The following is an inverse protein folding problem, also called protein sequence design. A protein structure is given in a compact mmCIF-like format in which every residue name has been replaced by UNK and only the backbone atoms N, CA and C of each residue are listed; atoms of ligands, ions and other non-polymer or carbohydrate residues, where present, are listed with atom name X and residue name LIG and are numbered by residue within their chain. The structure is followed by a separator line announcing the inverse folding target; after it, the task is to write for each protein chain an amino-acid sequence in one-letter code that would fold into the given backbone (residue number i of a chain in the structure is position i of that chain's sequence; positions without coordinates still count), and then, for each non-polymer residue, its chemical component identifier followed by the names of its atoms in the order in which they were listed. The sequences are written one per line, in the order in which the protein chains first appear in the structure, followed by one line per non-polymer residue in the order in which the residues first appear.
data_IF_014894334384
#
_entry.id   IF_014894334384
#
_cell.length_a   1.000
_cell.length_b   1.000
_cell.length_c   1.000
_cell.angle_alpha   90.00
_cell.angle_beta   90.00
_cell.angle_gamma   90.00
#
_symmetry.space_group_name_H-M   'P 1'
#
loop_
_entity.id
_entity.type
_entity.pdbx_description
1 polymer ?
#
# COMPACT_ATOMS: atom_id res chain seq x y z
N UNK A 1 -40.78 -9.08 3.09
CA UNK A 1 -39.89 -9.05 1.26
C UNK A 1 -38.58 -8.00 1.92
N UNK A 2 -37.58 -8.77 1.69
CA UNK A 2 -35.90 -8.46 2.47
C UNK A 2 -35.33 -7.18 1.47
N UNK A 3 -34.25 -6.62 1.92
CA UNK A 3 -33.89 -5.20 1.60
C UNK A 3 -33.31 -5.44 0.54
N UNK A 4 -33.99 -4.25 -0.87
CA UNK A 4 -33.11 -4.57 -2.16
C UNK A 4 -31.98 -3.56 -1.56
N UNK A 5 -30.76 -4.03 -2.55
CA UNK A 5 -29.61 -3.44 -2.21
C UNK A 5 -29.41 -2.33 -3.89
N UNK A 6 -29.06 -1.21 -3.97
CA UNK A 6 -28.78 -0.83 -5.34
C UNK A 6 -26.99 -0.16 -5.65
N UNK A 7 -26.94 -0.01 -6.47
CA UNK A 7 -26.27 0.55 -6.86
C UNK A 7 -25.65 0.59 -8.80
N UNK A 8 -24.55 1.99 -8.72
CA UNK A 8 -24.85 2.61 -9.76
C UNK A 8 -23.11 2.05 -10.62
N UNK A 9 -22.79 1.94 -11.67
CA UNK A 9 -21.82 2.15 -12.38
C UNK A 9 -21.18 3.46 -12.20
N UNK A 10 -20.33 3.61 -11.87
CA UNK A 10 -19.63 5.11 -11.46
C UNK A 10 -18.98 5.46 -13.05
N UNK A 11 -19.08 4.32 -14.16
CA UNK A 11 -18.13 4.93 -15.49
C UNK A 11 -19.92 5.02 -16.86
N UNK A 12 -20.21 4.20 -16.92
CA UNK A 12 -21.56 4.29 -17.45
C UNK A 12 -22.70 4.71 -17.38
N UNK A 13 -23.02 5.11 -15.81
CA UNK A 13 -23.87 4.84 -15.26
C UNK A 13 -25.44 4.10 -15.00
N UNK A 14 -24.58 2.84 -15.25
CA UNK A 14 -26.23 1.43 -15.48
C UNK A 14 -26.23 1.54 -14.00
N UNK A 15 -27.56 1.01 -13.68
CA UNK A 15 -28.43 0.48 -12.80
C UNK A 15 -27.98 -0.82 -12.05
N UNK A 16 -27.66 -1.33 -10.90
CA UNK A 16 -27.82 -2.87 -10.50
C UNK A 16 -28.63 -2.67 -9.16
N UNK A 17 -29.53 -3.83 -9.24
CA UNK A 17 -30.32 -4.22 -7.79
C UNK A 17 -29.89 -6.08 -7.42
N UNK A 18 -29.91 -5.89 -6.19
CA UNK A 18 -29.50 -7.27 -5.34
C UNK A 18 -30.30 -7.22 -4.17
N UNK A 19 -31.00 -8.52 -3.97
CA UNK A 19 -30.91 -9.07 -2.05
C UNK A 19 -30.11 -9.01 -1.31
N UNK A 20 -28.55 -9.06 -1.78
CA UNK A 20 -27.62 -9.47 -0.98
C UNK A 20 -27.03 -8.21 -1.62
N UNK A 21 -25.90 -7.80 -0.40
CA UNK A 21 -24.59 -6.90 -0.81
C UNK A 21 -23.46 -7.94 -1.55
N UNK A 22 -23.08 -8.88 -1.43
CA UNK A 22 -22.34 -9.87 -2.34
C UNK A 22 -22.68 -10.18 -3.94
N UNK A 23 -24.02 -10.34 -3.99
CA UNK A 23 -24.51 -10.68 -4.96
C UNK A 23 -24.51 -9.28 -5.97
N UNK A 24 -24.71 -7.69 -4.97
CA UNK A 24 -24.90 -6.66 -5.64
C UNK A 24 -23.15 -6.18 -6.58
N UNK A 25 -22.39 -6.44 -5.47
CA UNK A 25 -21.08 -6.51 -6.04
C UNK A 25 -20.34 -7.44 -7.40
N UNK A 26 -21.17 -8.93 -7.46
CA UNK A 26 -20.66 -9.37 -7.98
C UNK A 26 -21.12 -9.79 -9.26
N UNK A 27 -22.55 -8.52 -9.36
CA UNK A 27 -22.94 -8.22 -10.40
C UNK A 27 -22.19 -7.22 -11.20
N UNK A 28 -22.21 -5.94 -10.49
CA UNK A 28 -21.07 -4.92 -10.98
C UNK A 28 -19.58 -5.19 -11.11
N UNK A 29 -19.35 -6.35 -10.34
CA UNK A 29 -17.93 -6.47 -10.77
C UNK A 29 -18.00 -7.39 -12.03
N UNK A 30 -18.93 -8.02 -12.56
CA UNK A 30 -19.12 -9.37 -13.80
C UNK A 30 -19.05 -7.61 -15.30
N UNK A 31 -20.24 -6.59 -14.31
CA UNK A 31 -20.52 -5.69 -15.48
C UNK A 31 -19.50 -4.90 -15.89
N UNK A 32 -18.42 -4.59 -14.94
CA UNK A 32 -16.69 -3.71 -15.20
C UNK A 32 -16.10 -5.00 -15.81
N UNK A 33 -15.66 -5.61 -15.81
CA UNK A 33 -14.86 -7.04 -16.24
C UNK A 33 -15.62 -7.18 -18.12
N UNK A 34 -16.96 -6.82 -18.35
CA UNK A 34 -17.76 -6.63 -19.32
C UNK A 34 -17.63 -5.91 -20.59
N UNK A 35 -17.94 -4.53 -20.27
CA UNK A 35 -17.94 -3.32 -20.39
C UNK A 35 -16.87 -2.60 -19.97
N UNK A 36 -15.83 -2.31 -19.62
CA UNK A 36 -15.04 -1.59 -18.53
C UNK A 36 -13.55 -2.01 -18.61
N UNK A 37 -13.60 -3.04 -19.37
CA UNK A 37 -12.32 -4.20 -19.61
C UNK A 37 -10.74 -3.47 -19.93
N UNK A 38 -10.63 -2.29 -20.55
CA UNK A 38 -9.56 -1.87 -20.52
C UNK A 38 -9.07 -0.51 -19.70
N UNK A 39 -10.56 0.10 -18.96
CA UNK A 39 -9.92 0.02 -17.83
C UNK A 39 -9.80 -0.35 -16.09
N UNK A 40 -10.78 -1.48 -16.29
CA UNK A 40 -9.85 -2.77 -15.40
C UNK A 40 -7.97 -2.78 -15.61
N UNK A 41 -7.95 -3.24 -17.13
CA UNK A 41 -6.69 -3.69 -17.22
C UNK A 41 -5.68 -2.46 -16.88
N UNK A 42 -6.52 -1.06 -17.42
CA UNK A 42 -5.52 0.04 -16.87
C UNK A 42 -5.25 0.27 -15.51
N UNK A 43 -6.01 0.11 -14.45
CA UNK A 43 -6.40 0.21 -13.12
C UNK A 43 -5.33 -0.59 -12.58
N UNK A 44 -5.28 -2.09 -12.91
CA UNK A 44 -4.21 -2.47 -12.16
C UNK A 44 -2.56 -2.73 -12.96
N UNK A 45 -2.37 -2.44 -14.12
CA UNK A 45 -1.09 -1.41 -14.63
C UNK A 45 -0.99 -0.59 -13.23
N UNK A 46 -1.73 0.60 -13.22
CA UNK A 46 -1.54 1.88 -12.27
C UNK A 46 -1.13 1.13 -11.17
N UNK A 47 -2.11 0.04 -10.81
CA UNK A 47 -1.74 -0.43 -9.22
C UNK A 47 -0.95 -1.06 -9.12
N UNK A 48 0.15 -1.83 -10.23
CA UNK A 48 1.04 -2.49 -10.15
C UNK A 48 2.26 -1.78 -10.18
N UNK A 49 1.89 -0.83 -11.24
CA UNK A 49 3.39 0.31 -11.46
C UNK A 49 3.28 1.18 -10.10
N UNK A 50 2.27 1.43 -9.60
CA UNK A 50 2.57 2.02 -8.28
C UNK A 50 3.57 1.64 -7.20
N UNK A 51 3.27 0.17 -7.25
CA UNK A 51 3.38 -0.99 -6.01
C UNK A 51 5.39 -1.18 -6.94
N UNK A 52 5.47 -1.29 -7.62
CA UNK A 52 7.01 -1.12 -8.16
C UNK A 52 7.54 -0.39 -8.10
N UNK A 53 7.32 1.39 -8.01
CA UNK A 53 7.78 2.46 -7.68
C UNK A 53 7.77 2.59 -6.07
N UNK A 54 7.06 1.77 -5.35
CA UNK A 54 7.79 1.76 -4.12
C UNK A 54 8.61 0.82 -3.32
N UNK A 55 9.40 1.41 -2.72
CA UNK A 55 10.80 0.62 -1.91
C UNK A 55 10.27 -0.77 -1.29
N UNK A 56 10.82 -1.71 -1.49
CA UNK A 56 10.22 -2.39 -0.72
C UNK A 56 11.01 -2.95 0.62
N UNK A 57 10.55 -3.49 1.12
CA UNK A 57 11.08 -4.08 2.34
C UNK A 57 12.68 -4.66 3.06
N UNK A 58 12.77 -5.20 1.29
CA UNK A 58 14.31 -5.73 1.27
C UNK A 58 15.17 -4.62 0.54
N UNK A 59 14.19 -3.55 -0.05
CA UNK A 59 15.70 -2.59 -0.52
C UNK A 59 15.94 -1.64 0.58
N UNK A 60 15.03 -1.40 1.68
CA UNK A 60 15.28 -0.40 3.29
C UNK A 60 16.22 -1.70 3.67
N UNK A 61 16.38 -3.07 3.49
CA UNK A 61 16.71 -3.62 4.73
C UNK A 61 18.16 -3.95 4.38
N UNK A 62 18.32 -3.62 2.71
CA UNK A 62 19.45 -3.87 1.94
C UNK A 62 20.49 -2.70 2.55
N UNK A 63 19.68 -1.36 2.24
CA UNK A 63 20.48 0.10 2.82
C UNK A 63 20.55 0.22 3.97
N UNK A 64 19.98 -0.20 5.15
CA UNK A 64 20.39 -0.26 6.40
C UNK A 64 21.48 -1.20 6.40
N UNK A 65 22.09 -2.09 6.02
CA UNK A 65 23.05 -2.91 5.76
C UNK A 65 24.39 -2.13 5.07
N UNK A 66 23.94 -1.45 4.22
CA UNK A 66 24.84 -0.37 3.41
C UNK A 66 25.63 0.99 4.02
N UNK A 67 24.41 1.11 5.14
CA UNK A 67 24.66 2.20 6.30
C UNK A 67 23.48 3.01 6.26
N UNK A 68 23.64 4.74 7.07
CA UNK A 68 22.48 5.14 7.77
C UNK A 68 21.54 6.45 6.35
N UNK A 69 22.67 6.40 5.86
CA UNK A 69 22.74 6.99 4.86
C UNK A 69 22.05 6.72 2.99
N UNK A 70 22.09 5.15 3.14
CA UNK A 70 21.51 4.84 2.34
C UNK A 70 20.81 4.34 2.60
N UNK A 71 20.34 4.61 3.79
CA UNK A 71 18.79 4.20 4.34
C UNK A 71 18.07 5.11 4.26
N UNK A 72 18.83 6.05 4.22
CA UNK A 72 17.90 7.62 4.74
C UNK A 72 17.01 7.79 3.11
N UNK A 73 17.69 7.77 2.16
CA UNK A 73 17.59 8.19 0.70
C UNK A 73 15.96 6.96 0.27
N UNK A 74 16.17 6.18 0.43
CA UNK A 74 15.14 4.90 0.68
C UNK A 74 13.74 5.53 1.88
N UNK A 75 14.23 6.09 2.57
CA UNK A 75 13.21 6.37 3.40
C UNK A 75 12.40 7.62 3.15
N UNK A 76 13.01 8.28 2.76
CA UNK A 76 12.54 10.21 2.16
C UNK A 76 11.28 9.27 0.71
N UNK A 77 11.48 8.12 0.44
CA UNK A 77 10.23 8.11 -0.73
C UNK A 77 9.19 7.15 -0.09
N UNK A 78 9.13 7.05 1.59
CA UNK A 78 8.55 6.16 2.32
C UNK A 78 6.83 7.17 2.20
N UNK A 79 5.55 6.68 2.25
CA UNK A 79 4.58 7.18 2.81
C UNK A 79 4.31 6.95 3.97
N UNK A 80 3.86 8.22 5.16
CA UNK A 80 3.49 8.10 6.51
C UNK A 80 2.79 6.07 7.06
N UNK A 81 2.34 5.82 6.22
CA UNK A 81 1.67 4.73 6.64
C UNK A 81 2.47 3.20 6.10
N UNK A 82 3.59 3.68 5.20
CA UNK A 82 4.58 2.78 4.94
C UNK A 82 5.97 2.61 6.21
N UNK A 83 6.27 4.22 6.59
CA UNK A 83 7.17 4.07 7.95
C UNK A 83 6.68 3.52 8.88
N UNK A 84 5.15 3.63 9.62
CA UNK A 84 4.60 3.22 10.73
C UNK A 84 4.72 1.48 10.45
N UNK A 85 4.36 0.93 9.19
CA UNK A 85 4.47 -0.56 9.31
C UNK A 85 5.88 -1.05 9.26
N UNK A 86 7.00 -0.38 8.78
CA UNK A 86 8.62 -0.46 8.83
C UNK A 86 8.68 -0.39 10.52
N UNK A 87 8.50 0.28 11.47
CA UNK A 87 8.59 0.46 12.22
C UNK A 87 8.31 -0.36 13.37
N UNK A 88 6.94 -1.06 13.05
CA UNK A 88 6.00 -1.94 13.86
C UNK A 88 7.25 -3.14 13.59
N UNK A 89 8.12 -3.77 12.09
CA UNK A 89 8.58 -4.87 12.04
C UNK A 89 10.12 -4.58 12.40
N UNK A 90 10.95 -3.23 12.26
CA UNK A 90 12.35 -2.97 12.99
C UNK A 90 11.93 -3.55 14.30
N UNK A 91 11.12 -2.89 15.43
CA UNK A 91 10.72 -2.65 16.56
C UNK A 91 10.94 -4.06 17.54
N UNK A 92 10.14 -5.23 16.54
CA UNK A 92 10.04 -6.31 16.51
C UNK A 92 11.13 -7.40 16.59
N UNK A 93 12.38 -6.76 15.72
CA UNK A 93 13.65 -7.56 15.19
C UNK A 93 14.71 -7.26 15.85
N UNK A 94 14.41 -5.61 16.66
CA UNK A 94 15.44 -4.46 17.26
C UNK A 94 16.41 -5.64 18.07
N UNK A 95 15.79 -6.57 18.51
CA UNK A 95 16.95 -7.50 19.76
C UNK A 95 17.74 -8.54 19.00
N UNK A 96 17.54 -8.61 17.59
CA UNK A 96 17.85 -9.93 17.10
C UNK A 96 18.59 -9.34 15.49
N UNK A 97 18.94 -7.80 15.27
CA UNK A 97 19.15 -7.20 14.32
C UNK A 97 21.04 -6.98 14.97
N UNK A 98 21.41 -7.03 14.10
CA UNK A 98 23.05 -6.35 14.21
C UNK A 98 22.98 -4.92 14.60
N UNK A 99 23.98 -4.42 15.40
CA UNK A 99 24.02 -3.15 16.10
C UNK A 99 23.97 -1.87 14.68
N UNK A 100 24.74 -2.53 13.78
CA UNK A 100 25.27 -1.46 12.53
C UNK A 100 23.75 -0.93 12.38
N UNK A 101 22.71 -2.22 11.98
CA UNK A 101 21.62 -2.09 11.37
C UNK A 101 20.44 -1.53 12.64
N UNK A 102 20.54 -1.42 13.51
CA UNK A 102 20.20 -0.67 14.44
C UNK A 102 20.49 0.48 14.51
N UNK A 103 21.75 0.82 14.93
CA UNK A 103 22.04 2.54 14.53
C UNK A 103 21.46 3.38 13.24
N UNK A 104 21.81 2.33 11.84
CA UNK A 104 21.53 3.31 10.92
C UNK A 104 19.58 3.08 10.82
N UNK A 105 19.20 2.42 11.68
CA UNK A 105 17.66 2.14 11.87
C UNK A 105 16.91 3.37 12.98
N UNK A 106 17.70 3.66 14.05
CA UNK A 106 17.75 4.88 14.85
C UNK A 106 17.74 6.28 14.66
N UNK A 107 18.82 6.38 14.03
CA UNK A 107 19.22 7.46 12.34
C UNK A 107 17.82 8.05 11.89
N UNK A 108 17.09 6.79 10.99
CA UNK A 108 16.01 7.48 10.50
C UNK A 108 14.80 7.85 11.17
N UNK A 109 14.50 7.01 12.50
CA UNK A 109 13.48 7.44 13.26
C UNK A 109 14.10 8.83 13.75
N UNK A 110 14.64 9.25 14.54
CA UNK A 110 15.38 10.20 14.84
C UNK A 110 14.95 11.55 13.95
N UNK A 111 15.23 11.46 12.50
CA UNK A 111 14.84 12.11 11.38
C UNK A 111 13.60 12.02 10.84
N UNK A 112 12.53 11.70 11.51
CA UNK A 112 10.95 11.29 10.97
C UNK A 112 10.85 12.01 12.41
N UNK A 113 10.83 12.18 13.83
CA UNK A 113 10.78 12.42 14.82
C UNK A 113 11.03 14.15 14.39
N UNK A 114 12.34 14.53 14.05
CA UNK A 114 12.24 15.69 13.76
C UNK A 114 11.39 16.68 12.60
N UNK A 115 11.24 15.62 11.38
CA UNK A 115 10.21 16.23 10.55
C UNK A 115 8.74 16.76 10.74
N UNK A 116 7.70 15.76 11.95
CA UNK A 116 7.12 15.78 12.83
C UNK A 116 6.78 17.19 13.51
N UNK A 117 7.80 17.54 14.11
CA UNK A 117 8.11 19.02 14.82
C UNK A 117 7.69 20.52 14.06
#
# INVERSE_FOLDING_TARGET
MGRLYRGTCKICREDFASRSPSALLAKMSKHRWKKHYNWMVRRIKEGKRASEENPSYQDLVTALQEGPRAALKIYVTYTERQYQRIKGMMDALEGILPDSVVISWKAIEALHDWRQE
#
